data_IF_304377085738
#
_entry.id   IF_304377085738
#
_cell.length_a   1.000
_cell.length_b   1.000
_cell.length_c   1.000
_cell.angle_alpha   90.00
_cell.angle_beta   90.00
_cell.angle_gamma   90.00
#
_symmetry.space_group_name_H-M   'P 1'
#
loop_
_entity.id
_entity.type
_entity.pdbx_description
1 polymer ?
#
# COMPACT_ATOMS: atom_id res chain seq x y z
N UNK A 1 30.69 -19.56 -27.10
CA UNK A 1 29.00 -19.88 -27.43
C UNK A 1 28.30 -20.42 -26.10
N UNK A 2 27.71 -20.01 -25.42
CA UNK A 2 26.82 -20.60 -24.27
C UNK A 2 27.17 -19.87 -23.61
N UNK A 3 26.67 -19.06 -22.76
CA UNK A 3 25.53 -18.43 -22.70
C UNK A 3 24.51 -18.43 -21.50
N UNK A 4 24.58 -17.34 -20.97
CA UNK A 4 23.51 -17.19 -20.20
C UNK A 4 22.89 -17.42 -18.66
N UNK A 5 23.45 -16.73 -17.71
CA UNK A 5 22.91 -15.94 -16.42
C UNK A 5 21.76 -16.62 -16.24
N UNK A 6 21.40 -16.61 -14.83
CA UNK A 6 20.11 -17.07 -13.82
C UNK A 6 20.34 -16.66 -12.43
N UNK A 7 19.60 -16.00 -12.26
CA UNK A 7 18.77 -15.52 -11.39
C UNK A 7 19.84 -15.44 -9.93
N UNK A 8 19.87 -13.62 -9.58
CA UNK A 8 19.61 -13.60 -8.45
C UNK A 8 18.72 -14.02 -7.54
N UNK A 9 19.48 -14.58 -6.65
CA UNK A 9 18.68 -15.66 -5.01
C UNK A 9 19.65 -13.75 -4.76
N UNK A 10 18.42 -13.22 -4.09
CA UNK A 10 18.53 -12.81 -2.82
C UNK A 10 19.26 -13.47 -1.55
N UNK A 11 20.61 -13.71 -1.58
CA UNK A 11 21.10 -14.57 -0.32
C UNK A 11 21.06 -13.27 0.76
N UNK A 12 20.08 -13.85 1.40
CA UNK A 12 19.90 -13.35 3.03
C UNK A 12 21.12 -12.60 3.52
N UNK A 13 20.85 -10.87 3.82
CA UNK A 13 21.39 -10.13 3.80
C UNK A 13 22.66 -10.91 5.05
N UNK A 14 23.65 -11.35 4.63
CA UNK A 14 24.91 -11.05 5.75
C UNK A 14 24.91 -10.07 6.69
N UNK A 15 24.20 -10.36 7.91
CA UNK A 15 24.27 -9.32 9.19
C UNK A 15 25.42 -9.73 9.46
N UNK A 16 26.96 -8.67 9.04
CA UNK A 16 27.89 -9.08 9.64
C UNK A 16 28.04 -8.14 11.09
N UNK A 17 28.05 -9.04 12.25
CA UNK A 17 28.37 -8.91 13.58
C UNK A 17 29.59 -8.71 13.99
N UNK A 18 29.61 -7.89 14.08
CA UNK A 18 31.37 -7.19 14.76
C UNK A 18 31.13 -7.41 16.13
N UNK A 19 31.97 -8.37 15.90
CA UNK A 19 32.36 -9.08 17.40
C UNK A 19 32.98 -8.09 18.14
N UNK A 20 32.45 -7.87 19.27
CA UNK A 20 33.08 -6.83 20.57
C UNK A 20 32.55 -7.33 21.87
N UNK A 21 32.96 -7.66 22.23
CA UNK A 21 33.39 -8.53 24.14
C UNK A 21 32.63 -7.35 25.09
N UNK A 22 31.77 -8.28 25.72
CA UNK A 22 31.31 -8.16 27.21
C UNK A 22 30.64 -6.76 27.61
N UNK A 23 29.73 -6.92 27.98
CA UNK A 23 28.72 -6.01 28.69
C UNK A 23 27.19 -6.03 28.28
N UNK A 24 26.71 -6.70 29.61
CA UNK A 24 25.27 -6.81 29.45
C UNK A 24 24.40 -5.94 29.23
N UNK A 25 23.73 -6.31 27.90
CA UNK A 25 22.37 -6.11 27.35
C UNK A 25 22.41 -5.91 26.22
N UNK A 26 22.10 -7.02 25.82
CA UNK A 26 21.33 -7.72 24.70
C UNK A 26 20.06 -7.48 24.35
N UNK A 27 19.51 -5.87 23.73
CA UNK A 27 18.20 -5.74 23.32
C UNK A 27 17.59 -6.52 22.44
N UNK A 28 16.69 -7.39 22.87
CA UNK A 28 15.86 -8.10 22.66
C UNK A 28 14.92 -7.27 21.57
N UNK A 29 15.18 -7.92 20.10
CA UNK A 29 14.70 -7.22 19.48
C UNK A 29 13.41 -8.53 19.13
N UNK A 30 12.32 -7.93 19.88
CA UNK A 30 11.23 -9.34 19.27
C UNK A 30 10.41 -9.10 17.74
N UNK A 31 10.84 -10.17 17.75
CA UNK A 31 10.01 -9.76 15.98
C UNK A 31 8.49 -9.16 15.88
N UNK A 32 8.08 -8.18 15.32
CA UNK A 32 7.15 -7.62 15.41
C UNK A 32 6.51 -8.32 13.75
N UNK A 33 7.03 -9.46 13.28
CA UNK A 33 6.48 -10.06 12.41
C UNK A 33 4.46 -10.61 12.79
N UNK A 34 4.08 -9.97 12.61
CA UNK A 34 2.53 -10.49 12.75
C UNK A 34 2.36 -11.61 11.72
N UNK A 35 1.26 -12.69 12.18
CA UNK A 35 0.42 -14.08 12.30
C UNK A 35 0.25 -13.55 10.55
N UNK A 36 1.12 -13.97 9.25
CA UNK A 36 0.89 -13.98 8.04
C UNK A 36 -0.08 -15.24 7.70
N UNK A 37 -1.28 -14.59 8.05
CA UNK A 37 -2.33 -15.27 7.37
C UNK A 37 -3.18 -15.43 5.79
N UNK A 38 -3.03 -16.69 5.25
CA UNK A 38 -3.39 -16.51 4.23
C UNK A 38 -4.82 -16.21 4.09
N UNK A 39 -4.81 -14.52 3.20
CA UNK A 39 -5.80 -14.04 3.03
C UNK A 39 -5.91 -13.77 1.26
N UNK A 40 -7.02 -13.81 1.15
CA UNK A 40 -7.52 -13.51 -0.69
C UNK A 40 -6.58 -11.85 -0.84
N UNK A 41 -6.24 -12.10 -1.94
CA UNK A 41 -5.51 -10.71 -2.56
C UNK A 41 -7.00 -10.42 -3.67
N UNK A 42 -7.46 -9.13 -2.80
CA UNK A 42 -8.40 -8.23 -3.03
C UNK A 42 -7.46 -6.96 -4.02
N UNK A 43 -8.46 -6.41 -5.21
CA UNK A 43 -8.04 -5.36 -5.38
C UNK A 43 -8.79 -3.86 -5.29
N UNK A 44 -8.45 -2.88 -5.17
CA UNK A 44 -8.59 -1.52 -4.30
C UNK A 44 -10.36 -1.15 -4.59
N UNK A 45 -11.00 -2.00 -5.01
CA UNK A 45 -12.74 -2.23 -5.46
C UNK A 45 -13.15 -0.86 -5.30
N UNK A 46 -12.31 0.08 -6.57
CA UNK A 46 -12.85 1.25 -6.46
C UNK A 46 -14.70 1.04 -6.95
N UNK A 47 -15.38 1.87 -6.26
CA UNK A 47 -16.67 2.04 -6.92
C UNK A 47 -17.16 3.55 -6.59
N UNK A 48 -17.99 3.74 -7.55
CA UNK A 48 -18.62 4.82 -8.40
C UNK A 48 -20.32 4.73 -8.01
N UNK A 49 -20.60 5.70 -7.17
CA UNK A 49 -22.48 5.44 -7.31
C UNK A 49 -23.23 6.72 -8.12
N UNK A 50 -23.90 6.69 -9.81
CA UNK A 50 -24.01 8.26 -9.81
C UNK A 50 -25.24 8.72 -8.85
N UNK A 51 -25.37 9.84 -8.75
CA UNK A 51 -26.39 10.62 -8.26
C UNK A 51 -26.87 11.83 -8.49
N UNK A 52 -27.70 12.55 -8.34
CA UNK A 52 -28.23 13.98 -9.08
C UNK A 52 -27.11 15.15 -8.47
N UNK A 53 -26.44 15.15 -7.09
CA UNK A 53 -25.70 15.45 -6.70
C UNK A 53 -24.38 15.25 -6.19
N UNK A 54 -23.43 14.99 -7.79
CA UNK A 54 -22.43 14.46 -7.69
C UNK A 54 -22.20 13.11 -7.14
N UNK A 55 -21.07 12.54 -7.88
CA UNK A 55 -20.92 10.85 -7.77
C UNK A 55 -20.30 10.74 -6.43
N UNK A 56 -21.18 9.57 -5.43
CA UNK A 56 -19.85 9.14 -4.64
C UNK A 56 -18.82 8.17 -4.77
N UNK A 57 -17.94 8.45 -4.32
CA UNK A 57 -16.87 7.53 -4.68
C UNK A 57 -15.95 6.68 -3.36
N UNK A 58 -16.14 5.61 -3.53
CA UNK A 58 -15.28 4.80 -2.50
C UNK A 58 -14.60 3.29 -3.16
N UNK A 59 -13.58 3.45 -2.11
CA UNK A 59 -12.43 2.39 -2.11
C UNK A 59 -12.23 1.42 -0.42
N UNK A 60 -11.44 0.48 -1.07
CA UNK A 60 -10.67 -0.38 -0.22
C UNK A 60 -9.77 0.00 0.19
N UNK A 61 -9.00 0.22 1.58
CA UNK A 61 -7.91 0.14 1.88
C UNK A 61 -7.42 -1.20 2.19
N UNK A 62 -6.24 -1.78 1.53
CA UNK A 62 -6.09 -3.20 1.63
C UNK A 62 -5.61 -3.30 2.82
N UNK A 63 -5.12 -4.33 3.17
CA UNK A 63 -4.28 -5.12 4.32
C UNK A 63 -2.68 -5.02 4.38
N UNK A 64 -2.06 -5.03 3.00
CA UNK A 64 -1.20 -4.96 2.57
C UNK A 64 -0.72 -3.06 2.22
N UNK A 65 -1.47 -2.27 2.47
CA UNK A 65 -1.15 -0.86 2.78
C UNK A 65 -0.39 -0.67 3.61
N UNK A 66 0.76 0.31 3.06
CA UNK A 66 1.35 0.37 4.40
C UNK A 66 0.43 2.07 5.33
N UNK A 67 1.12 2.60 6.56
CA UNK A 67 0.25 2.86 7.79
C UNK A 67 0.14 4.20 7.37
N UNK A 68 0.86 4.87 6.31
CA UNK A 68 0.85 6.30 5.78
C UNK A 68 -0.20 6.01 4.13
N UNK A 69 -0.23 5.19 3.37
CA UNK A 69 -0.94 5.12 2.17
C UNK A 69 -2.06 6.15 2.39
N UNK A 70 -1.69 7.18 1.20
CA UNK A 70 -2.75 8.30 0.68
C UNK A 70 -3.58 7.94 -0.73
N UNK A 71 -4.30 8.17 -1.31
CA UNK A 71 -5.23 8.15 -2.32
C UNK A 71 -5.59 9.05 -2.48
N UNK A 72 -5.54 9.31 -4.11
CA UNK A 72 -5.87 10.41 -4.88
C UNK A 72 -6.69 10.00 -5.82
N UNK A 73 -7.74 11.08 -6.01
CA UNK A 73 -9.31 10.22 -6.98
C UNK A 73 -8.56 11.06 -8.27
N UNK A 74 -9.43 10.44 -9.37
CA UNK A 74 -9.25 11.01 -11.19
C UNK A 74 -10.57 10.41 -11.43
N UNK A 75 -10.52 11.02 -12.40
CA UNK A 75 -11.87 11.65 -13.66
C UNK A 75 -11.46 11.60 -15.01
N UNK A 76 -11.03 11.02 -15.81
CA UNK A 76 -10.48 10.77 -17.05
C UNK A 76 -9.25 11.49 -17.08
N UNK A 77 -8.05 11.34 -15.82
CA UNK A 77 -6.77 11.02 -15.92
C UNK A 77 -6.71 12.98 -15.29
N UNK A 78 -7.48 13.77 -14.72
CA UNK A 78 -7.56 14.36 -14.22
C UNK A 78 -7.74 14.74 -12.84
N UNK A 79 -6.91 14.92 -11.70
CA UNK A 79 -6.87 14.81 -10.51
C UNK A 79 -7.97 16.07 -10.03
N UNK A 80 -9.02 14.97 -8.87
CA UNK A 80 -10.41 16.29 -8.25
C UNK A 80 -9.94 16.96 -7.36
N UNK A 81 -8.83 16.22 -6.19
CA UNK A 81 -8.98 16.20 -4.90
C UNK A 81 -7.59 17.47 -4.48
N UNK A 82 -6.42 17.33 -5.43
CA UNK A 82 -5.65 18.59 -5.35
C UNK A 82 -4.71 17.83 -4.62
N UNK A 83 -4.82 17.73 -3.18
CA UNK A 83 -4.14 17.42 -1.85
C UNK A 83 -5.04 15.72 -1.55
N UNK A 84 -3.86 14.73 -1.19
CA UNK A 84 -3.63 13.20 -1.26
C UNK A 84 -4.66 13.35 0.04
N UNK A 85 -5.46 12.51 -0.30
CA UNK A 85 -6.63 12.31 0.92
C UNK A 85 -5.95 11.10 1.65
N UNK A 86 -5.94 10.98 3.49
CA UNK A 86 -5.17 10.12 4.30
C UNK A 86 -5.75 9.93 5.34
N UNK A 87 -7.50 10.12 5.66
CA UNK A 87 -7.82 10.00 6.73
C UNK A 87 -9.33 9.18 6.54
N UNK A 88 -9.69 8.94 5.02
CA UNK A 88 -11.02 8.52 5.11
C UNK A 88 -10.68 7.26 3.67
N UNK A 89 -11.12 6.35 3.19
CA UNK A 89 -11.31 5.82 1.40
C UNK A 89 -12.42 6.51 0.74
N UNK A 90 -13.45 7.75 0.90
CA UNK A 90 -14.35 7.69 0.02
C UNK A 90 -14.14 9.20 -0.28
N UNK A 91 -14.21 9.72 -1.26
CA UNK A 91 -14.54 11.19 -1.96
C UNK A 91 -15.88 11.39 -2.88
N UNK A 92 -16.71 12.40 -2.66
CA UNK A 92 -17.54 13.08 -3.68
C UNK A 92 -16.90 13.62 -4.69
N UNK A 93 -17.47 13.12 -5.87
CA UNK A 93 -16.73 14.36 -6.96
C UNK A 93 -18.41 14.85 -7.47
N UNK A 94 -18.20 16.31 -6.81
CA UNK A 94 -19.16 17.13 -7.19
C UNK A 94 -19.54 17.54 -8.52
N UNK A 95 -18.67 17.47 -9.29
CA UNK A 95 -18.62 17.68 -11.09
C UNK A 95 -19.38 16.80 -11.50
N UNK A 96 -19.40 15.25 -10.86
CA UNK A 96 -19.69 13.70 -11.67
C UNK A 96 -21.05 14.12 -11.77
N UNK A 97 -21.55 13.81 -13.30
CA UNK A 97 -22.93 13.93 -13.72
C UNK A 97 -23.22 12.28 -13.91
N UNK A 98 -24.39 12.13 -13.75
CA UNK A 98 -25.08 11.05 -13.62
C UNK A 98 -25.19 9.68 -14.87
N UNK A 99 -24.12 9.13 -14.82
CA UNK A 99 -23.80 7.95 -16.05
C UNK A 99 -22.94 8.60 -16.92
N UNK A 100 -21.81 9.38 -16.27
CA UNK A 100 -20.25 9.29 -17.06
C UNK A 100 -19.62 9.32 -15.53
#
# INVERSE_FOLDING_TARGET
MNGNSLFFSIVSCRAYIISTRLGAAFVAVIALTGCNRDLERLDQGLIVVPAEQGNPVSCRSSVDDAPKTTFNVYRNGSNLNGNPINSTTFYTDTEGEKGR
#
